data_IF_351551233987
#
_entry.id   IF_351551233987
#
_cell.length_a   1.000
_cell.length_b   1.000
_cell.length_c   1.000
_cell.angle_alpha   90.00
_cell.angle_beta   90.00
_cell.angle_gamma   90.00
#
_symmetry.space_group_name_H-M   'P 1'
#
loop_
_entity.id
_entity.type
_entity.pdbx_description
1 polymer ?
#
# COMPACT_ATOMS: atom_id res chain seq x y z
N UNK A 1 9.34 23.27 2.34
CA UNK A 1 9.65 23.33 0.94
C UNK A 1 8.75 23.04 -0.25
N UNK A 2 8.80 23.60 -1.26
CA UNK A 2 7.76 22.88 -2.14
C UNK A 2 7.63 21.33 -2.88
N UNK A 3 8.72 20.54 -2.62
CA UNK A 3 9.32 19.57 -3.27
C UNK A 3 8.41 18.53 -2.26
N UNK A 4 8.58 18.83 -0.52
CA UNK A 4 7.92 18.04 0.46
C UNK A 4 6.52 18.54 0.46
N UNK A 5 6.11 19.55 0.34
CA UNK A 5 4.34 20.09 0.11
C UNK A 5 3.83 19.27 -1.18
N UNK A 6 4.44 19.15 -2.30
CA UNK A 6 3.85 18.21 -3.27
C UNK A 6 3.68 16.87 -2.62
N UNK A 7 4.76 15.92 -2.39
CA UNK A 7 4.68 14.46 -1.95
C UNK A 7 3.77 14.86 -0.45
N UNK A 8 3.24 15.53 0.00
CA UNK A 8 2.70 15.20 1.08
C UNK A 8 0.94 15.52 0.85
N UNK A 9 1.17 16.52 -0.08
CA UNK A 9 -0.27 16.67 -0.85
C UNK A 9 -0.59 15.06 -1.98
N UNK A 10 0.58 14.57 -2.36
CA UNK A 10 0.15 13.14 -3.00
C UNK A 10 -0.03 12.36 -2.07
N UNK A 11 0.52 11.97 -0.59
CA UNK A 11 -0.06 11.06 0.08
C UNK A 11 -1.27 11.11 0.97
N UNK A 12 -1.63 12.72 1.54
CA UNK A 12 -3.13 13.39 1.60
C UNK A 12 -4.44 12.24 0.94
N UNK A 13 -3.67 12.56 -1.09
CA UNK A 13 -5.07 12.70 -1.55
C UNK A 13 -5.02 11.02 -1.99
N UNK A 14 -4.09 10.36 -1.42
CA UNK A 14 -4.09 8.62 -1.75
C UNK A 14 -4.46 8.11 -0.69
N UNK A 15 -4.74 8.60 0.84
CA UNK A 15 -5.70 8.35 1.89
C UNK A 15 -7.19 8.89 1.84
N UNK A 16 -7.25 10.34 1.34
CA UNK A 16 -8.35 10.43 1.20
C UNK A 16 -9.28 10.42 -0.12
N UNK A 17 -10.90 10.79 0.42
CA UNK A 17 -11.41 10.82 -1.09
C UNK A 17 -11.05 11.99 -1.71
N UNK A 18 -11.57 13.32 -1.15
CA UNK A 18 -11.11 14.41 -1.53
C UNK A 18 -10.79 15.45 -0.42
N UNK A 19 -10.09 16.27 -0.54
CA UNK A 19 -9.41 17.38 0.24
C UNK A 19 -9.55 18.63 -0.29
N UNK A 20 -10.00 19.96 -0.04
CA UNK A 20 -10.59 21.19 0.18
C UNK A 20 -9.48 21.82 -0.21
N UNK A 21 -9.02 23.25 -1.47
CA UNK A 21 -8.15 23.60 -1.65
C UNK A 21 -8.15 24.50 -0.39
N UNK A 22 -9.03 25.00 0.49
CA UNK A 22 -8.22 25.64 1.62
C UNK A 22 -7.89 25.07 2.73
N UNK A 23 -8.08 23.63 3.17
CA UNK A 23 -8.15 22.75 4.29
C UNK A 23 -6.59 22.72 4.13
N UNK A 24 -5.76 22.27 2.50
CA UNK A 24 -4.62 22.28 2.27
C UNK A 24 -3.81 23.20 2.10
N UNK A 25 -4.28 24.29 1.82
CA UNK A 25 -4.01 25.91 1.95
C UNK A 25 -3.55 26.03 4.02
N UNK A 26 -4.38 26.23 4.42
CA UNK A 26 -4.37 26.14 5.89
C UNK A 26 -3.42 25.28 6.32
N UNK A 27 -3.57 23.84 5.91
CA UNK A 27 -2.30 22.51 6.57
C UNK A 27 -1.06 22.89 6.21
N UNK A 28 -0.90 23.69 4.75
CA UNK A 28 0.61 23.94 4.81
C UNK A 28 1.05 25.18 5.05
N UNK A 29 0.41 26.05 5.65
CA UNK A 29 -0.01 27.28 5.70
C UNK A 29 0.53 28.60 4.48
N UNK A 30 0.25 28.13 3.51
CA UNK A 30 0.09 28.64 2.13
C UNK A 30 -0.89 29.22 1.86
N UNK A 31 -1.44 29.97 0.68
CA UNK A 31 -2.26 30.41 -0.11
C UNK A 31 -2.70 29.27 -0.76
N UNK A 32 -4.37 29.61 -1.03
CA UNK A 32 -5.34 28.76 -2.33
C UNK A 32 -4.24 29.17 -3.28
N UNK A 33 -4.15 30.01 -3.83
CA UNK A 33 -3.24 29.94 -5.63
C UNK A 33 -2.16 29.42 -5.05
N UNK A 34 -1.24 29.10 -4.25
CA UNK A 34 -0.28 27.85 -4.08
C UNK A 34 -0.55 26.84 -4.05
N UNK A 35 -1.53 26.56 -3.58
CA UNK A 35 -2.60 25.27 -3.73
C UNK A 35 -2.73 24.59 -5.23
N UNK A 36 -3.83 25.66 -5.59
CA UNK A 36 -3.98 25.56 -7.19
C UNK A 36 -2.88 25.03 -8.40
N UNK A 37 -1.32 25.89 -8.07
CA UNK A 37 -0.45 26.11 -8.78
C UNK A 37 0.22 24.81 -8.38
N UNK A 38 -0.06 23.86 -6.81
CA UNK A 38 0.80 23.11 -6.62
C UNK A 38 0.02 21.76 -7.56
N UNK A 39 -1.37 22.00 -7.88
CA UNK A 39 -1.99 20.94 -8.12
C UNK A 39 -1.86 20.72 -9.70
N UNK A 40 -1.62 21.74 -10.80
CA UNK A 40 -1.23 22.13 -12.20
C UNK A 40 0.02 21.66 -11.85
N UNK A 41 0.89 21.31 -11.20
CA UNK A 41 2.29 21.08 -11.40
C UNK A 41 2.36 19.37 -11.18
N UNK A 42 1.17 19.05 -10.49
CA UNK A 42 1.01 17.37 -10.23
C UNK A 42 0.38 16.91 -11.23
N UNK A 43 -0.44 17.31 -11.92
CA UNK A 43 -1.37 16.88 -13.37
C UNK A 43 -0.32 17.18 -14.07
N UNK A 44 0.72 18.09 -14.28
CA UNK A 44 1.84 18.05 -15.53
C UNK A 44 2.86 16.91 -15.22
N UNK A 45 2.62 16.18 -13.84
CA UNK A 45 3.58 15.56 -13.95
C UNK A 45 2.95 13.97 -14.06
N UNK A 46 1.31 13.68 -14.58
CA UNK A 46 1.22 13.14 -14.80
C UNK A 46 0.22 12.44 -13.45
N UNK A 47 0.12 13.13 -12.50
CA UNK A 47 -0.59 12.45 -11.58
C UNK A 47 -2.17 13.04 -11.83
N UNK A 48 -2.89 11.81 -11.75
CA UNK A 48 -4.43 11.98 -12.13
C UNK A 48 -5.01 12.79 -10.93
N UNK A 49 -5.26 13.76 -11.22
CA UNK A 49 -5.61 14.54 -10.05
C UNK A 49 -6.95 14.70 -10.35
N UNK A 50 -7.99 14.52 -10.07
CA UNK A 50 -9.55 15.10 -10.27
C UNK A 50 -10.13 16.18 -9.49
N UNK A 51 -11.10 17.05 -10.07
CA UNK A 51 -11.38 18.25 -9.20
C UNK A 51 -13.28 17.47 -8.50
N UNK A 52 -13.86 18.02 -7.56
CA UNK A 52 -14.96 18.16 -7.32
C UNK A 52 -15.95 19.39 -7.64
N UNK A 53 -16.71 19.76 -7.32
CA UNK A 53 -17.69 21.11 -7.06
C UNK A 53 -18.92 20.95 -5.89
N UNK A 54 -18.71 22.13 -5.35
CA UNK A 54 -20.09 22.45 -3.90
C UNK A 54 -19.32 22.37 -2.83
N UNK A 55 -19.94 22.13 -1.84
CA UNK A 55 -19.27 22.88 -0.61
C UNK A 55 -18.54 21.83 0.32
N UNK A 56 -18.84 20.18 -0.40
CA UNK A 56 -17.71 19.90 -0.13
C UNK A 56 -16.67 19.04 -1.06
N UNK A 57 -16.21 19.97 -1.87
CA UNK A 57 -15.81 19.91 -3.40
C UNK A 57 -14.46 20.34 -3.06
N UNK A 58 -13.77 19.30 -3.68
CA UNK A 58 -11.76 19.31 -3.62
C UNK A 58 -11.02 18.96 -4.91
N UNK A 59 -9.71 18.40 -4.18
CA UNK A 59 -9.15 17.30 -5.29
C UNK A 59 -9.56 16.37 -4.56
N UNK A 60 -8.73 14.87 -5.34
CA UNK A 60 -8.72 14.03 -5.02
C UNK A 60 -7.70 12.44 -6.13
N UNK A 61 -7.71 12.29 -5.87
CA UNK A 61 -6.50 11.42 -6.94
C UNK A 61 -7.36 9.92 -7.01
N UNK A 62 -7.47 9.74 -8.78
CA UNK A 62 -8.20 8.75 -9.30
C UNK A 62 -8.17 7.57 -8.58
N UNK A 63 -8.91 6.78 -8.05
CA UNK A 63 -9.32 5.43 -7.27
C UNK A 63 -8.40 4.10 -8.20
N UNK A 64 -8.31 4.24 -9.57
CA UNK A 64 -7.32 3.73 -9.84
C UNK A 64 -6.30 3.48 -10.23
N UNK A 65 -5.64 4.59 -9.65
CA UNK A 65 -4.66 5.17 -9.11
C UNK A 65 -3.72 4.96 -7.47
N UNK A 66 -5.18 5.02 -6.52
CA UNK A 66 -5.02 4.53 -5.45
C UNK A 66 -4.78 2.81 -5.30
N UNK A 67 -4.97 2.48 -6.29
CA UNK A 67 -4.97 0.94 -6.31
C UNK A 67 -3.33 0.11 -5.89
N UNK A 68 -3.07 0.27 -4.76
CA UNK A 68 -2.39 -0.30 -3.75
C UNK A 68 -2.25 -0.56 -2.46
N UNK A 69 -3.54 -0.79 -1.70
CA UNK A 69 -3.82 -0.91 -0.25
C UNK A 69 -4.62 -1.99 0.01
N UNK A 70 -5.69 -2.74 -1.01
CA UNK A 70 -6.71 -3.84 -0.55
C UNK A 70 -6.68 -4.36 -1.57
N UNK A 71 -5.77 -4.90 -2.76
CA UNK A 71 -6.46 -6.04 -3.45
C UNK A 71 -6.27 -7.36 -2.84
N UNK A 72 -5.40 -7.46 -1.84
CA UNK A 72 -5.32 -9.07 -1.20
C UNK A 72 -5.83 -8.35 -0.47
N UNK A 73 -6.57 -9.24 0.68
CA UNK A 73 -7.11 -9.33 2.46
C UNK A 73 -5.58 -9.54 2.57
N UNK A 74 -5.46 -9.64 4.37
CA UNK A 74 -4.88 -10.31 5.05
C UNK A 74 -5.11 -11.53 5.07
N UNK A 75 -6.18 -12.46 4.52
CA UNK A 75 -6.36 -13.91 4.27
C UNK A 75 -6.04 -14.47 3.04
N UNK A 76 -5.60 -13.06 2.13
CA UNK A 76 -5.21 -13.51 0.69
C UNK A 76 -3.65 -13.85 0.78
N UNK A 77 -2.81 -12.60 1.63
CA UNK A 77 -1.64 -12.74 1.44
C UNK A 77 -1.12 -14.23 2.61
N UNK A 78 -1.76 -14.16 3.52
CA UNK A 78 -1.59 -15.56 4.05
C UNK A 78 -1.60 -16.55 3.45
N UNK A 79 -2.79 -16.59 2.78
CA UNK A 79 -2.67 -18.23 1.76
C UNK A 79 -1.08 -18.51 0.77
N UNK A 80 -1.15 -17.25 0.35
CA UNK A 80 0.04 -17.16 -1.26
C UNK A 80 1.29 -17.15 0.46
N UNK A 81 1.53 -16.95 1.27
CA UNK A 81 2.69 -16.82 1.48
C UNK A 81 2.50 -18.67 2.35
N UNK A 82 1.57 -19.12 2.58
CA UNK A 82 1.45 -20.71 2.61
C UNK A 82 2.10 -21.85 1.40
N UNK A 83 1.44 -21.29 0.54
CA UNK A 83 1.78 -21.62 -0.58
C UNK A 83 2.90 -21.71 -1.45
N UNK A 84 3.58 -20.67 -1.03
CA UNK A 84 5.07 -20.11 -1.76
C UNK A 84 5.91 -21.00 -0.22
N UNK A 85 5.79 -20.53 0.66
CA UNK A 85 6.80 -21.55 1.44
C UNK A 85 6.92 -22.83 1.41
N UNK A 86 5.61 -23.48 1.16
CA UNK A 86 5.78 -24.77 0.48
C UNK A 86 6.45 -25.40 -0.97
N UNK A 87 6.83 -24.33 -1.80
CA UNK A 87 7.24 -24.26 -2.94
C UNK A 87 8.70 -24.01 -2.93
N UNK A 88 9.15 -23.20 -1.64
CA UNK A 88 10.51 -22.50 -1.96
C UNK A 88 11.45 -23.98 -1.14
N UNK A 89 10.87 -24.25 -0.47
CA UNK A 89 11.59 -25.81 0.56
C UNK A 89 11.50 -27.12 -1.04
N UNK A 90 10.52 -27.36 -1.41
CA UNK A 90 10.73 -28.07 -2.59
C UNK A 90 11.47 -27.53 -4.37
N UNK A 91 11.73 -26.39 -4.03
CA UNK A 91 12.42 -26.01 -5.60
C UNK A 91 13.95 -25.05 -4.81
N UNK A 92 14.13 -25.02 -4.08
CA UNK A 92 15.77 -23.82 -3.09
C UNK A 92 15.16 -22.73 -3.99
N UNK A 93 14.37 -22.13 -4.49
CA UNK A 93 14.54 -21.29 -5.79
C UNK A 93 14.42 -19.44 -5.41
N UNK A 94 15.84 -18.79 -5.51
CA UNK A 94 16.18 -17.44 -4.84
C UNK A 94 14.49 -16.53 -5.31
N UNK A 95 13.87 -16.04 -6.43
CA UNK A 95 13.43 -15.54 -6.71
C UNK A 95 11.70 -15.65 -5.72
N UNK A 96 11.61 -17.25 -5.39
CA UNK A 96 10.50 -17.88 -4.58
C UNK A 96 10.88 -17.14 -3.04
N UNK A 97 11.87 -16.87 -2.73
CA UNK A 97 12.33 -16.46 -1.55
C UNK A 97 12.21 -15.12 -1.32
N UNK A 98 12.31 -14.45 -2.66
CA UNK A 98 12.42 -12.85 -2.57
C UNK A 98 10.99 -12.38 -2.95
N UNK A 99 10.10 -12.95 -3.45
CA UNK A 99 8.64 -13.04 -3.24
C UNK A 99 7.84 -13.00 -2.00
N UNK A 100 8.27 -14.07 -1.55
CA UNK A 100 7.77 -14.35 0.30
C UNK A 100 8.19 -13.01 0.87
N UNK A 101 9.53 -12.39 1.00
CA UNK A 101 10.00 -11.28 1.75
C UNK A 101 9.30 -10.41 1.23
N UNK A 102 8.81 -9.76 -0.02
CA UNK A 102 7.95 -8.48 -0.56
C UNK A 102 6.67 -8.92 0.58
N UNK A 103 5.73 -10.21 -0.07
CA UNK A 103 4.60 -10.46 0.35
C UNK A 103 4.70 -10.00 2.62
N UNK A 104 5.58 -10.59 2.70
CA UNK A 104 5.60 -10.20 4.39
C UNK A 104 5.78 -8.61 4.77
N UNK A 105 6.37 -7.98 3.99
CA UNK A 105 6.03 -6.06 4.18
C UNK A 105 5.04 -5.82 3.43
N UNK A 106 3.68 -6.31 2.90
CA UNK A 106 2.10 -5.91 2.90
C UNK A 106 1.44 -6.48 3.85
N UNK A 107 2.20 -7.33 5.13
CA UNK A 107 1.23 -7.39 6.50
C UNK A 107 1.62 -6.53 7.13
N UNK A 108 0.44 -5.73 8.01
CA UNK A 108 0.67 -4.81 9.28
C UNK A 108 1.79 -5.32 10.20
N UNK A 109 2.44 -5.05 10.54
CA UNK A 109 3.46 -5.19 12.23
C UNK A 109 2.92 -5.99 12.94
N UNK A 110 1.58 -6.05 13.53
CA UNK A 110 1.27 -6.59 14.30
C UNK A 110 0.66 -8.06 13.93
N UNK A 111 0.82 -8.36 13.03
CA UNK A 111 0.53 -9.88 12.54
C UNK A 111 1.58 -10.63 12.35
N UNK A 112 2.60 -10.43 13.06
CA UNK A 112 3.81 -10.93 12.72
C UNK A 112 4.26 -12.31 13.72
N UNK A 113 3.18 -12.86 14.05
CA UNK A 113 3.82 -13.75 15.03
C UNK A 113 1.69 -14.79 15.53
N UNK A 114 1.92 -15.82 15.17
CA UNK A 114 1.17 -16.94 15.92
C UNK A 114 0.74 -17.94 14.73
N UNK A 115 -0.56 -17.37 13.67
CA UNK A 115 -0.98 -18.07 12.46
C UNK A 115 -0.32 -18.93 11.84
N UNK A 116 0.70 -18.24 10.93
CA UNK A 116 1.66 -18.42 9.99
C UNK A 116 1.86 -19.80 10.63
N UNK A 117 3.29 -19.78 11.98
CA UNK A 117 3.88 -19.89 12.47
C UNK A 117 2.86 -21.17 13.12
N UNK A 118 1.77 -21.70 13.54
CA UNK A 118 0.67 -22.67 13.57
C UNK A 118 0.57 -23.20 12.36
N UNK A 119 0.33 -22.64 11.24
CA UNK A 119 0.14 -23.33 10.05
C UNK A 119 1.68 -24.17 9.19
N UNK A 120 2.80 -23.86 9.43
CA UNK A 120 3.88 -24.23 9.13
C UNK A 120 4.26 -25.25 10.24
N UNK A 121 4.54 -25.24 11.52
CA UNK A 121 4.25 -26.12 12.27
C UNK A 121 3.82 -27.65 12.30
N UNK A 122 2.09 -27.11 11.41
CA UNK A 122 1.38 -28.33 11.32
C UNK A 122 1.25 -29.17 9.99
N UNK A 123 2.41 -28.22 9.14
CA UNK A 123 2.89 -28.81 7.64
C UNK A 123 3.75 -29.24 7.85
N UNK A 124 4.84 -29.01 8.79
CA UNK A 124 6.01 -29.92 9.56
C UNK A 124 6.07 -30.88 9.96
N UNK A 125 5.28 -30.76 10.67
CA UNK A 125 4.90 -32.25 11.63
C UNK A 125 4.26 -33.24 10.84
N UNK A 126 3.73 -32.73 9.35
CA UNK A 126 3.16 -34.31 8.42
C UNK A 126 4.51 -34.81 7.46
N UNK A 127 5.20 -34.12 7.40
CA UNK A 127 6.52 -34.46 6.85
C UNK A 127 6.59 -36.18 7.12
N UNK A 128 7.01 -37.43 5.94
CA UNK A 128 7.33 -38.43 7.06
C UNK A 128 8.50 -39.29 7.08
N UNK A 129 9.64 -37.59 6.70
CA UNK A 129 11.36 -37.81 6.72
C UNK A 129 12.05 -37.42 7.82
N UNK A 130 11.09 -37.98 8.94
CA UNK A 130 11.87 -38.49 9.91
C UNK A 130 11.64 -39.58 11.10
N UNK A 131 11.86 -40.62 10.00
CA UNK A 131 11.96 -41.96 10.44
C UNK A 131 12.93 -42.80 9.70
N UNK A 132 14.47 -42.50 10.14
CA UNK A 132 15.39 -43.34 9.54
C UNK A 132 16.48 -43.07 10.11
#
# INVERSE_FOLDING_TARGET
MKIERLINIIMLLLENDTISANSLAQRFGVSKRTILRDMDSLILAHIPIYTTRGPKGGFGIMDSYKFNKRLLTEFDIQNILIALSGLSEFTADKETALTIDKLKSLLPNKMNNLKTLMILKRFMKLSPLQKS
#
